data_IF_692770009974
#
_entry.id   IF_692770009974
#
_cell.length_a   1.000
_cell.length_b   1.000
_cell.length_c   1.000
_cell.angle_alpha   90.00
_cell.angle_beta   90.00
_cell.angle_gamma   90.00
#
_symmetry.space_group_name_H-M   'P 1'
#
loop_
_entity.id
_entity.type
_entity.pdbx_description
1 polymer ?
#
# COMPACT_ATOMS: atom_id res chain seq x y z
N UNK A 1 -50.03 13.65 3.66
CA UNK A 1 -49.11 13.75 4.62
C UNK A 1 -48.17 12.49 4.18
N UNK A 2 -47.27 12.46 3.93
CA UNK A 2 -46.91 11.22 3.40
C UNK A 2 -45.25 11.45 2.83
N UNK A 3 -44.51 11.48 3.87
CA UNK A 3 -43.14 11.79 4.03
C UNK A 3 -42.12 10.42 3.13
N UNK A 4 -42.52 9.71 2.37
CA UNK A 4 -41.83 8.84 2.33
C UNK A 4 -40.54 8.87 2.01
N UNK A 5 -39.31 8.54 2.71
CA UNK A 5 -38.57 8.72 3.01
C UNK A 5 -37.81 7.73 1.86
N UNK A 6 -37.16 7.96 0.30
CA UNK A 6 -36.62 7.42 -0.47
C UNK A 6 -35.04 7.17 -0.23
N UNK A 7 -34.82 6.33 0.58
CA UNK A 7 -33.17 5.99 0.80
C UNK A 7 -33.26 5.64 -0.63
N UNK A 8 -32.12 6.59 -1.23
CA UNK A 8 -31.42 6.71 -2.62
C UNK A 8 -30.36 5.19 -2.11
N UNK A 9 -30.03 4.27 -2.17
CA UNK A 9 -28.82 3.69 -2.02
C UNK A 9 -28.20 4.53 -2.73
N UNK A 10 -26.77 5.06 -2.32
CA UNK A 10 -26.09 5.76 -2.57
C UNK A 10 -25.17 4.73 -3.77
N UNK A 11 -25.24 5.37 -4.79
CA UNK A 11 -24.57 4.90 -6.51
C UNK A 11 -22.86 4.26 -5.72
N UNK A 12 -22.74 2.83 -5.98
CA UNK A 12 -21.62 2.44 -4.92
C UNK A 12 -20.66 3.48 -6.44
N UNK A 13 -19.93 3.73 -5.84
CA UNK A 13 -18.53 4.36 -6.68
C UNK A 13 -17.60 2.93 -7.28
N UNK A 14 -18.14 2.52 -8.01
CA UNK A 14 -17.01 1.78 -8.12
C UNK A 14 -17.62 0.02 -9.00
N UNK A 15 -17.72 0.64 -10.16
CA UNK A 15 -17.04 -0.29 -11.20
C UNK A 15 -15.93 -0.22 -11.13
N UNK A 16 -15.13 -1.34 -11.17
CA UNK A 16 -13.80 -1.52 -11.40
C UNK A 16 -13.25 -1.02 -12.46
N UNK A 17 -14.35 -0.52 -13.54
CA UNK A 17 -13.87 0.40 -14.93
C UNK A 17 -13.42 1.77 -14.20
N UNK A 18 -12.44 2.13 -14.79
CA UNK A 18 -11.96 3.83 -14.72
C UNK A 18 -12.74 4.53 -15.07
N UNK A 19 -13.30 5.70 -13.92
CA UNK A 19 -14.48 6.67 -14.03
C UNK A 19 -13.76 7.07 -15.57
N UNK A 20 -15.30 8.61 -16.04
CA UNK A 20 -15.53 8.52 -17.24
C UNK A 20 -14.37 9.95 -17.40
N UNK A 21 -13.70 9.90 -16.75
CA UNK A 21 -12.34 10.72 -17.00
C UNK A 21 -11.16 9.58 -16.93
N UNK A 22 -10.70 8.90 -18.22
CA UNK A 22 -9.11 8.60 -18.43
C UNK A 22 -8.08 9.41 -17.74
N UNK A 23 -8.29 11.00 -18.00
CA UNK A 23 -7.46 11.35 -16.63
C UNK A 23 -7.03 11.59 -15.60
N UNK A 24 -8.29 11.39 -14.91
CA UNK A 24 -8.60 10.99 -13.24
C UNK A 24 -8.10 10.00 -13.13
N UNK A 25 -8.47 9.40 -13.29
CA UNK A 25 -8.24 7.30 -13.35
C UNK A 25 -6.50 7.34 -13.57
N UNK A 26 -5.47 8.28 -14.35
CA UNK A 26 -4.53 8.02 -14.84
C UNK A 26 -3.70 8.53 -13.76
N UNK A 27 -3.78 9.68 -13.14
CA UNK A 27 -3.73 10.93 -11.86
C UNK A 27 -3.68 10.05 -10.60
N UNK A 28 -5.11 9.04 -10.48
CA UNK A 28 -4.97 8.69 -8.96
C UNK A 28 -3.93 7.26 -9.17
N UNK A 29 -4.02 6.61 -10.11
CA UNK A 29 -2.89 5.35 -10.81
C UNK A 29 -1.57 5.88 -10.36
N UNK A 30 -1.00 7.03 -11.19
CA UNK A 30 0.08 7.21 -10.79
C UNK A 30 0.91 8.12 -9.64
N UNK A 31 -0.44 8.59 -8.84
CA UNK A 31 0.24 8.88 -6.79
C UNK A 31 0.11 7.73 -6.49
N UNK A 32 -0.69 6.53 -6.42
CA UNK A 32 -1.02 5.65 -5.56
C UNK A 32 0.96 4.76 -6.40
N UNK A 33 0.74 4.91 -7.91
CA UNK A 33 2.25 4.11 -7.70
C UNK A 33 3.76 5.31 -7.01
N UNK A 34 3.37 6.02 -7.40
CA UNK A 34 4.75 7.21 -6.38
C UNK A 34 4.59 6.62 -5.07
N UNK A 35 3.47 6.95 -4.72
CA UNK A 35 3.46 6.66 -3.06
C UNK A 35 4.05 5.40 -2.47
N UNK A 36 3.21 4.54 -3.22
CA UNK A 36 4.22 3.06 -2.69
C UNK A 36 5.26 2.42 -3.29
N UNK A 37 5.63 3.11 -4.48
CA UNK A 37 7.10 2.85 -4.54
C UNK A 37 7.72 3.47 -3.67
N UNK A 38 7.70 4.59 -3.18
CA UNK A 38 8.25 5.41 -2.74
C UNK A 38 8.54 5.00 -1.10
N UNK A 39 7.79 4.32 -0.33
CA UNK A 39 7.14 3.52 0.93
C UNK A 39 7.95 2.42 0.84
N UNK A 40 8.31 1.68 -0.44
CA UNK A 40 8.72 0.21 -0.59
C UNK A 40 10.03 0.27 -1.04
N UNK A 41 11.12 1.21 -1.47
CA UNK A 41 11.86 1.23 -1.72
C UNK A 41 12.71 0.61 -0.46
N UNK A 42 13.59 -0.35 -0.82
CA UNK A 42 14.57 -0.81 0.10
C UNK A 42 13.84 -1.90 1.48
N UNK A 43 12.30 -1.77 1.34
CA UNK A 43 11.65 -3.33 2.27
C UNK A 43 11.86 -4.02 2.49
N UNK A 44 11.42 -4.92 3.11
CA UNK A 44 11.72 -6.45 3.44
C UNK A 44 11.33 -7.46 2.68
N UNK A 45 10.38 -6.56 1.67
CA UNK A 45 10.10 -8.05 0.37
C UNK A 45 11.34 -8.09 -0.78
N UNK A 46 11.77 -6.46 -1.06
CA UNK A 46 12.82 -6.51 -1.74
C UNK A 46 13.86 -6.95 -1.54
N UNK A 47 14.55 -7.63 -0.09
CA UNK A 47 15.30 -8.06 0.29
C UNK A 47 14.80 -9.55 0.11
N UNK A 48 13.94 -10.24 0.32
CA UNK A 48 13.38 -11.58 0.04
C UNK A 48 13.62 -11.89 -1.61
N UNK A 49 13.30 -10.76 -2.20
CA UNK A 49 13.09 -10.91 -4.02
C UNK A 49 14.39 -11.23 -4.49
N UNK A 50 15.56 -10.26 -3.53
CA UNK A 50 17.13 -10.40 -3.62
C UNK A 50 17.72 -11.52 -3.21
N UNK A 51 17.12 -12.14 -2.30
CA UNK A 51 17.74 -13.43 -1.85
C UNK A 51 17.72 -14.63 -2.49
N UNK A 52 16.46 -14.73 -2.84
CA UNK A 52 15.56 -15.96 -3.74
C UNK A 52 16.32 -15.71 -5.06
N UNK A 53 15.99 -14.26 -5.84
CA UNK A 53 16.89 -14.17 -6.89
C UNK A 53 18.57 -14.38 -7.02
N UNK A 54 19.00 -14.44 -6.14
CA UNK A 54 20.79 -14.58 -5.92
C UNK A 54 20.87 -16.18 -6.13
N UNK A 55 19.61 -16.97 -5.83
CA UNK A 55 20.11 -18.33 -5.61
C UNK A 55 19.61 -19.23 -7.05
N UNK A 56 18.27 -18.55 -7.19
CA UNK A 56 17.24 -18.87 -8.08
C UNK A 56 16.75 -18.17 -9.29
N UNK A 57 16.17 -18.74 -10.52
CA UNK A 57 15.81 -17.99 -11.54
C UNK A 57 15.23 -16.59 -11.07
N UNK A 58 15.55 -15.66 -11.32
CA UNK A 58 14.44 -14.24 -11.07
C UNK A 58 13.52 -14.38 -11.39
N UNK A 59 12.74 -14.88 -12.61
CA UNK A 59 11.84 -15.18 -13.62
C UNK A 59 10.64 -15.71 -12.71
N UNK A 60 10.50 -16.99 -11.79
CA UNK A 60 9.77 -17.47 -10.74
C UNK A 60 9.27 -16.34 -9.76
N UNK A 61 10.47 -16.37 -9.14
CA UNK A 61 11.03 -15.21 -7.99
C UNK A 61 9.91 -13.68 -8.24
N UNK A 62 9.80 -13.22 -9.66
CA UNK A 62 9.13 -11.93 -10.00
C UNK A 62 7.42 -12.34 -9.61
N UNK A 63 7.21 -13.63 -10.74
CA UNK A 63 5.87 -13.77 -10.91
C UNK A 63 5.57 -13.92 -9.29
N UNK A 64 6.10 -14.30 -8.53
CA UNK A 64 5.34 -15.46 -7.16
C UNK A 64 5.15 -13.72 -6.15
N UNK A 65 6.05 -12.95 -6.46
CA UNK A 65 6.19 -12.23 -5.87
C UNK A 65 4.93 -10.94 -6.42
N UNK A 66 4.85 -11.20 -7.86
CA UNK A 66 3.56 -10.07 -8.55
C UNK A 66 2.09 -10.61 -7.89
N UNK A 67 2.28 -11.90 -8.11
CA UNK A 67 0.90 -12.92 -7.79
C UNK A 67 0.75 -12.13 -6.19
N UNK A 68 1.45 -12.23 -5.79
CA UNK A 68 1.12 -12.05 -4.05
C UNK A 68 0.94 -10.73 -3.90
N UNK A 69 1.93 -9.57 -4.12
CA UNK A 69 1.27 -8.14 -3.96
C UNK A 69 -0.26 -7.79 -4.79
N UNK A 70 0.02 -8.81 -5.92
CA UNK A 70 -1.81 -8.22 -6.68
C UNK A 70 -2.49 -8.91 -5.78
N UNK A 71 -3.03 -9.80 -5.16
CA UNK A 71 -3.64 -10.50 -4.52
C UNK A 71 -4.27 -9.91 -2.91
N UNK A 72 -2.56 -9.25 -2.54
CA UNK A 72 -2.94 -8.55 -1.24
C UNK A 72 -3.38 -7.27 -1.04
N UNK A 73 -3.11 -6.48 -2.73
CA UNK A 73 -3.44 -5.23 -3.27
C UNK A 73 -5.17 -5.03 -3.51
N UNK A 74 -5.35 -6.44 -4.14
CA UNK A 74 -6.36 -6.27 -4.09
C UNK A 74 -7.83 -6.60 -2.91
N UNK A 75 -7.31 -7.93 -2.39
CA UNK A 75 -7.79 -7.20 -0.77
C UNK A 75 -7.70 -5.94 0.14
N UNK A 76 -7.10 -5.21 -0.12
CA UNK A 76 -6.48 -4.21 0.34
C UNK A 76 -7.55 -2.99 0.15
N UNK A 77 -7.40 -2.84 -1.55
CA UNK A 77 -8.33 -1.82 -2.23
C UNK A 77 -10.14 -2.08 -1.95
N UNK A 78 -10.14 -3.90 -1.78
CA UNK A 78 -11.75 -4.08 -1.88
C UNK A 78 -11.87 -3.82 -0.18
N UNK A 79 -11.16 -4.10 0.77
CA UNK A 79 -11.57 -3.76 2.28
C UNK A 79 -11.36 -1.90 2.06
N UNK A 80 -10.52 -0.95 1.77
CA UNK A 80 -10.94 0.37 1.55
C UNK A 80 -11.89 0.96 1.02
N UNK A 81 -12.82 0.31 0.11
CA UNK A 81 -13.60 0.66 -0.90
C UNK A 81 -15.11 0.54 -0.05
N UNK A 82 -14.99 -1.10 0.90
CA UNK A 82 -16.25 -1.03 1.59
C UNK A 82 -16.01 -0.59 3.02
N UNK A 83 -14.98 0.29 3.18
CA UNK A 83 -14.97 0.74 4.77
C UNK A 83 -15.98 1.86 4.80
N UNK A 84 -16.29 2.22 3.30
CA UNK A 84 -17.04 4.11 3.30
C UNK A 84 -18.21 3.63 3.22
N UNK A 85 -18.85 2.47 3.08
CA UNK A 85 -20.22 2.25 3.11
C UNK A 85 -20.39 2.41 4.82
N UNK A 86 -19.65 1.76 5.72
CA UNK A 86 -19.88 1.21 7.04
C UNK A 86 -19.49 1.81 8.19
N UNK A 87 -18.45 3.43 7.70
CA UNK A 87 -17.97 4.28 8.61
C UNK A 87 -18.09 5.90 7.86
N UNK A 88 -18.73 7.05 8.51
CA UNK A 88 -18.70 8.22 8.11
C UNK A 88 -17.18 8.69 7.23
N UNK A 89 -16.99 9.38 6.06
CA UNK A 89 -15.89 9.68 5.16
C UNK A 89 -15.19 10.09 6.35
N UNK A 90 -15.30 11.19 7.47
CA UNK A 90 -14.37 11.88 8.51
C UNK A 90 -13.61 10.81 9.03
N UNK A 91 -14.34 9.94 9.20
CA UNK A 91 -13.78 8.70 10.44
C UNK A 91 -12.70 8.11 9.21
N UNK A 92 -12.59 7.83 8.25
CA UNK A 92 -11.79 6.83 7.49
C UNK A 92 -10.91 7.97 7.61
N UNK A 93 -10.95 9.25 6.77
CA UNK A 93 -9.80 9.77 6.67
C UNK A 93 -9.10 10.14 8.22
N UNK A 94 -9.71 10.47 9.57
CA UNK A 94 -8.88 10.21 10.56
C UNK A 94 -8.21 9.39 10.64
N UNK A 95 -8.65 8.08 10.69
CA UNK A 95 -7.81 6.75 10.53
C UNK A 95 -7.19 6.46 9.87
N UNK A 96 -6.89 6.93 8.72
CA UNK A 96 -5.85 6.99 7.31
C UNK A 96 -4.67 8.09 8.12
N UNK A 97 -5.07 9.34 8.51
CA UNK A 97 -4.13 10.03 9.03
C UNK A 97 -3.01 9.69 10.34
N UNK A 98 -3.90 8.80 11.06
CA UNK A 98 -3.33 8.13 12.34
C UNK A 98 -2.30 7.37 11.91
N UNK A 99 -2.75 6.53 10.91
CA UNK A 99 -2.01 5.18 10.40
C UNK A 99 -0.26 5.81 9.73
N UNK A 100 -1.01 6.43 8.87
CA UNK A 100 -0.05 7.45 8.12
C UNK A 100 0.90 7.99 9.05
N UNK A 101 0.36 9.01 9.96
CA UNK A 101 1.56 9.40 11.09
C UNK A 101 2.30 8.38 11.88
N UNK A 102 1.69 7.43 12.08
CA UNK A 102 2.32 6.10 12.89
C UNK A 102 3.32 5.63 12.11
N UNK A 103 3.07 5.33 10.88
CA UNK A 103 4.27 4.62 10.23
C UNK A 103 5.06 5.42 9.40
N UNK A 104 4.62 7.21 9.51
CA UNK A 104 5.92 8.02 9.11
C UNK A 104 6.87 8.27 10.04
N UNK A 105 5.94 8.26 11.02
CA UNK A 105 7.16 8.51 12.70
C UNK A 105 7.63 7.14 12.85
N UNK A 106 7.57 6.14 12.42
CA UNK A 106 8.31 5.01 12.70
C UNK A 106 9.55 4.99 11.69
N UNK A 107 9.01 4.87 10.57
CA UNK A 107 9.94 5.08 9.59
C UNK A 107 10.71 6.15 9.90
N UNK A 108 10.90 6.99 10.12
CA UNK A 108 11.62 8.45 10.36
C UNK A 108 12.65 8.34 11.39
N UNK A 109 12.31 7.46 12.35
CA UNK A 109 12.81 7.31 13.93
C UNK A 109 13.67 5.96 13.15
N UNK A 110 13.34 5.10 12.59
CA UNK A 110 14.09 3.60 12.26
C UNK A 110 15.54 4.22 12.37
N UNK A 111 16.13 2.90 12.97
CA UNK A 111 17.58 3.29 13.08
C UNK A 111 17.93 1.66 12.40
N UNK A 112 19.39 1.55 11.89
CA UNK A 112 19.84 0.48 10.97
C UNK A 112 19.87 -1.03 11.66
N UNK A 113 18.61 -1.63 11.85
CA UNK A 113 18.70 -2.76 12.10
C UNK A 113 19.35 -4.12 11.19
N UNK A 114 20.12 -4.72 12.54
CA UNK A 114 21.09 -5.63 11.55
C UNK A 114 20.19 -6.52 10.84
N UNK A 115 20.81 -6.74 9.26
CA UNK A 115 20.64 -7.39 8.17
C UNK A 115 19.72 -8.85 8.70
N UNK A 116 18.07 -8.65 8.30
CA UNK A 116 17.62 -9.52 8.78
C UNK A 116 17.77 -11.21 8.57
N UNK A 117 17.35 -12.20 9.05
CA UNK A 117 17.89 -13.31 8.66
C UNK A 117 17.74 -14.11 7.53
N UNK A 118 18.57 -15.23 7.58
CA UNK A 118 18.62 -15.68 5.87
C UNK A 118 17.27 -15.90 5.95
N UNK A 119 16.19 -16.43 4.57
CA UNK A 119 15.19 -16.62 4.36
C UNK A 119 14.93 -18.17 4.01
N UNK A 120 14.96 -19.00 5.08
CA UNK A 120 15.02 -20.15 4.95
C UNK A 120 13.66 -20.88 3.94
N UNK A 121 14.37 -21.45 2.84
CA UNK A 121 13.68 -22.27 1.74
C UNK A 121 12.59 -23.44 2.80
N UNK A 122 11.54 -23.31 2.18
CA UNK A 122 10.45 -24.73 2.62
C UNK A 122 10.51 -25.56 1.68
N UNK A 123 10.82 -26.59 2.33
CA UNK A 123 11.13 -28.25 1.23
C UNK A 123 9.78 -28.47 0.39
N UNK A 124 10.32 -28.86 -0.56
CA UNK A 124 9.17 -29.34 -1.31
C UNK A 124 8.67 -28.60 -2.53
N UNK A 125 8.64 -26.82 -2.22
CA UNK A 125 7.44 -25.97 -2.98
C UNK A 125 8.89 -25.57 -3.99
N UNK A 126 7.98 -24.90 -5.68
CA UNK A 126 8.73 -24.18 -6.33
C UNK A 126 9.19 -22.95 -6.26
N UNK A 127 9.78 -22.33 -6.59
CA UNK A 127 10.76 -20.92 -6.17
C UNK A 127 9.65 -20.14 -6.30
N UNK A 128 8.35 -20.36 -7.43
CA UNK A 128 7.07 -18.88 -7.68
C UNK A 128 6.44 -19.11 -6.29
N UNK A 129 6.07 -20.47 -5.62
CA UNK A 129 5.07 -21.18 -4.18
C UNK A 129 5.93 -20.48 -3.16
N UNK A 130 7.28 -20.82 -3.48
CA UNK A 130 7.50 -20.05 -1.96
C UNK A 130 7.92 -18.41 -2.12
N UNK A 131 8.21 -17.52 -3.08
CA UNK A 131 8.22 -16.72 -3.11
C UNK A 131 7.00 -15.89 -2.85
N UNK A 132 5.57 -16.19 -3.22
CA UNK A 132 4.25 -16.06 -3.00
C UNK A 132 3.88 -16.16 -1.96
N UNK A 133 4.36 -17.10 -1.00
CA UNK A 133 3.86 -17.77 0.38
C UNK A 133 4.49 -16.44 1.76
N UNK A 134 6.18 -16.42 1.37
CA UNK A 134 6.72 -15.52 1.85
C UNK A 134 6.25 -14.16 2.02
N UNK A 135 6.07 -13.78 0.82
CA UNK A 135 5.98 -12.32 0.40
C UNK A 135 4.36 -12.43 0.94
N UNK A 136 3.15 -13.00 0.47
CA UNK A 136 2.08 -13.07 1.05
C UNK A 136 2.01 -12.85 2.29
N UNK A 137 2.43 -13.43 3.45
CA UNK A 137 3.09 -13.72 4.50
C UNK A 137 3.65 -12.64 5.16
N UNK A 138 4.72 -12.25 4.64
CA UNK A 138 5.41 -11.23 5.41
C UNK A 138 4.98 -9.65 5.05
N UNK A 139 4.03 -9.29 4.24
CA UNK A 139 3.59 -8.53 4.17
C UNK A 139 1.83 -7.80 4.52
N UNK A 140 1.49 -9.37 4.78
CA UNK A 140 0.16 -9.33 5.57
C UNK A 140 -0.18 -8.42 6.69
N UNK A 141 -1.01 -7.22 6.16
CA UNK A 141 -1.17 -6.14 7.02
C UNK A 141 -0.52 -5.28 7.56
N UNK A 142 0.80 -5.15 6.57
CA UNK A 142 1.87 -4.12 6.88
C UNK A 142 1.00 -2.67 6.63
N UNK A 143 1.99 -1.75 6.76
CA UNK A 143 2.15 -0.09 6.03
C UNK A 143 1.34 -0.17 4.63
N UNK A 144 1.70 -0.96 3.72
CA UNK A 144 1.37 -0.60 2.52
C UNK A 144 -0.13 -0.95 2.19
N UNK A 145 -0.43 -2.33 2.80
CA UNK A 145 -2.00 -2.08 2.85
C UNK A 145 -2.86 -1.49 3.36
N UNK A 146 -2.51 -0.86 4.67
CA UNK A 146 -2.98 0.07 4.84
C UNK A 146 -3.07 1.62 4.07
N UNK A 147 -1.87 1.36 3.69
CA UNK A 147 -2.09 2.90 2.76
C UNK A 147 -3.15 2.76 1.51
N UNK A 148 -2.99 1.63 0.88
CA UNK A 148 -4.11 1.17 -0.15
C UNK A 148 -5.14 1.00 0.26
N UNK A 149 -5.52 0.48 1.30
CA UNK A 149 -7.08 0.34 1.64
C UNK A 149 -7.29 2.09 2.02
N UNK A 150 -6.44 2.90 2.05
CA UNK A 150 -7.12 4.32 2.95
C UNK A 150 -7.13 5.15 1.71
N UNK A 151 -6.12 4.83 0.59
CA UNK A 151 -6.21 5.12 -1.00
C UNK A 151 -7.80 4.95 -1.70
N UNK A 152 -8.12 3.42 -1.42
CA UNK A 152 -8.90 2.93 -2.44
C UNK A 152 -10.26 3.45 -1.87
N UNK A 153 -10.51 3.60 -0.31
CA UNK A 153 -11.61 4.42 0.26
C UNK A 153 -11.87 5.85 -0.30
N UNK A 154 -10.43 6.30 -0.90
CA UNK A 154 -10.58 7.44 -0.85
C UNK A 154 -10.64 8.50 -2.32
N UNK A 155 -10.00 7.77 -3.16
CA UNK A 155 -10.02 7.06 -5.01
C UNK A 155 -10.91 5.78 -5.61
N UNK A 156 -10.63 6.13 -6.99
CA UNK A 156 -10.58 4.85 -7.85
C UNK A 156 -10.08 3.23 -7.38
N UNK A 157 -10.84 2.49 -7.11
CA UNK A 157 -10.28 1.15 -6.70
C UNK A 157 -8.96 0.45 -7.59
N UNK A 158 -10.24 0.95 -8.77
CA UNK A 158 -9.02 -0.14 -9.68
C UNK A 158 -7.87 0.80 -9.82
N UNK A 159 -7.69 2.12 -10.33
CA UNK A 159 -6.37 2.89 -10.19
C UNK A 159 -5.37 2.78 -9.34
N UNK A 160 -6.14 2.41 -8.18
CA UNK A 160 -4.79 2.63 -6.92
C UNK A 160 -4.80 0.91 -7.23
N UNK A 161 -5.36 0.22 -7.09
CA UNK A 161 -4.59 -0.99 -7.75
C UNK A 161 -3.63 -1.18 -8.16
N UNK A 162 -4.13 -0.79 -9.98
CA UNK A 162 -3.10 -0.80 -10.99
C UNK A 162 -1.70 -0.02 -10.49
N UNK A 163 -1.76 1.22 -9.84
CA UNK A 163 -0.91 1.85 -9.34
C UNK A 163 -0.19 1.21 -8.40
N UNK A 164 -0.57 0.64 -7.26
CA UNK A 164 0.26 0.17 -6.41
C UNK A 164 0.51 -1.18 -6.69
N UNK A 165 0.27 -1.89 -7.61
CA UNK A 165 1.11 -3.33 -7.85
C UNK A 165 2.14 -3.14 -8.88
N UNK A 166 1.88 -2.47 -9.39
CA UNK A 166 2.82 -1.71 -10.75
C UNK A 166 4.38 -1.35 -9.73
N UNK A 167 3.66 -0.79 -8.80
CA UNK A 167 4.77 -0.32 -7.84
C UNK A 167 5.49 -1.27 -7.15
N UNK A 168 4.94 -2.56 -6.40
CA UNK A 168 5.50 -3.28 -6.22
C UNK A 168 5.75 -4.36 -6.71
N UNK A 169 5.35 -4.51 -7.97
CA UNK A 169 6.25 -4.81 -9.10
C UNK A 169 7.59 -4.41 -10.02
N UNK A 170 7.94 -3.59 -9.95
CA UNK A 170 8.75 -2.49 -10.24
C UNK A 170 10.13 -2.52 -9.21
N UNK A 171 9.13 -2.35 -8.01
CA UNK A 171 10.30 -2.53 -6.76
C UNK A 171 11.00 -4.03 -6.69
N UNK A 172 10.30 -5.07 -6.92
CA UNK A 172 10.40 -6.62 -6.96
C UNK A 172 11.39 -6.81 -7.82
N UNK A 173 11.43 -5.91 -9.40
CA UNK A 173 12.31 -6.05 -10.74
C UNK A 173 13.63 -5.56 -10.03
N UNK A 174 13.22 -4.34 -9.36
CA UNK A 174 14.87 -3.80 -8.66
C UNK A 174 15.57 -4.44 -7.91
N UNK A 175 14.85 -5.11 -7.16
CA UNK A 175 15.07 -6.30 -6.04
C UNK A 175 15.86 -7.16 -6.77
N UNK A 176 15.45 -7.95 -7.41
CA UNK A 176 15.75 -9.10 -8.53
C UNK A 176 17.46 -9.13 -9.03
N UNK A 177 17.04 -7.43 -10.01
CA UNK A 177 18.41 -7.06 -10.43
C UNK A 177 19.37 -6.60 -9.33
N UNK A 178 19.08 -6.14 -8.45
CA UNK A 178 20.30 -5.74 -7.87
C UNK A 178 20.75 -6.77 -6.57
N UNK A 179 19.31 -7.83 -6.58
CA UNK A 179 20.79 -8.86 -5.94
C UNK A 179 21.35 -9.70 -6.66
N UNK A 180 21.02 -9.78 -8.38
CA UNK A 180 22.47 -9.99 -9.09
C UNK A 180 23.75 -9.34 -9.55
N UNK A 181 23.67 -8.04 -9.14
CA UNK A 181 24.29 -6.88 -9.80
C UNK A 181 25.15 -6.42 -8.45
N UNK A 182 24.60 -5.86 -7.69
CA UNK A 182 25.12 -4.67 -6.92
C UNK A 182 24.88 -4.66 -5.64
N UNK A 183 24.53 -5.52 -4.60
CA UNK A 183 23.92 -5.48 -3.56
C UNK A 183 25.02 -5.13 -2.32
N UNK A 184 26.02 -3.91 -2.22
CA UNK A 184 26.60 -3.26 -0.87
C UNK A 184 26.71 -1.76 -1.01
N UNK A 185 26.09 -1.25 -2.01
CA UNK A 185 26.48 0.75 -2.20
C UNK A 185 24.92 1.36 -1.60
N UNK A 186 24.32 0.59 -1.51
CA UNK A 186 22.80 1.78 -0.92
C UNK A 186 22.65 1.52 0.85
N UNK A 187 22.47 2.59 1.47
CA UNK A 187 22.15 2.87 2.92
C UNK A 187 20.75 2.61 2.82
N UNK A 188 20.31 1.76 2.95
CA UNK A 188 18.50 1.60 3.26
C UNK A 188 18.10 2.06 4.05
N UNK A 189 18.82 2.71 4.88
CA UNK A 189 18.09 3.34 6.00
C UNK A 189 17.64 5.24 5.58
N UNK A 190 18.16 5.73 4.46
CA UNK A 190 18.12 6.84 3.59
C UNK A 190 16.76 6.44 2.81
N UNK A 191 16.37 5.50 2.12
CA UNK A 191 15.27 5.44 1.81
C UNK A 191 13.90 5.13 2.58
N UNK A 192 14.33 4.40 3.67
CA UNK A 192 13.27 4.21 4.96
C UNK A 192 12.77 6.07 5.53
N UNK A 193 13.90 6.41 6.10
CA UNK A 193 13.48 7.91 5.88
C UNK A 193 12.79 9.07 4.78
N UNK A 194 13.02 8.57 3.74
CA UNK A 194 12.13 9.36 2.42
C UNK A 194 10.90 8.84 2.66
N UNK A 195 10.92 7.51 2.65
CA UNK A 195 9.37 7.29 2.50
C UNK A 195 8.84 7.64 3.77
N UNK A 196 9.35 7.62 4.83
CA UNK A 196 8.66 8.19 6.39
C UNK A 196 8.17 9.78 5.98
N UNK A 197 9.35 10.06 5.58
CA UNK A 197 8.54 12.23 5.21
C UNK A 197 7.29 12.15 4.78
N UNK A 198 7.57 11.10 3.54
CA UNK A 198 5.94 10.81 1.95
C UNK A 198 4.91 10.25 3.01
N UNK A 199 5.03 9.63 4.19
CA UNK A 199 3.74 9.27 4.92
C UNK A 199 3.48 10.20 6.08
N UNK A 200 4.33 11.23 6.84
CA UNK A 200 3.96 12.15 7.51
C UNK A 200 2.78 13.07 6.62
N UNK A 201 4.01 14.08 5.11
CA UNK A 201 3.20 14.52 4.60
C UNK A 201 1.54 13.97 3.47
N UNK A 202 1.07 12.98 4.09
CA UNK A 202 -0.21 12.04 3.82
C UNK A 202 -0.83 12.23 4.85
N UNK A 203 -0.14 11.53 6.37
CA UNK A 203 -1.07 11.90 7.79
C UNK A 203 -0.95 13.46 7.61
N UNK A 204 -0.44 14.10 7.65
CA UNK A 204 -1.22 16.04 7.23
C UNK A 204 -2.30 15.98 6.47
N UNK A 205 -2.12 15.79 5.27
CA UNK A 205 -3.34 16.29 3.99
C UNK A 205 -4.97 15.57 4.39
N UNK A 206 -4.82 13.87 4.66
CA UNK A 206 -5.99 13.39 5.57
C UNK A 206 -5.95 13.85 6.81
N UNK A 207 -5.04 14.46 7.67
CA UNK A 207 -5.35 15.18 8.60
C UNK A 207 -6.37 16.44 8.34
N UNK A 208 -5.79 17.12 7.61
CA UNK A 208 -6.62 18.26 7.00
C UNK A 208 -7.86 18.07 6.74
N UNK A 209 -8.13 16.65 6.01
CA UNK A 209 -9.82 16.68 5.19
C UNK A 209 -10.54 15.68 6.54
N UNK A 210 -10.12 15.30 7.80
CA UNK A 210 -11.02 14.95 8.36
C UNK A 210 -11.13 15.74 9.89
N UNK A 211 -9.93 17.14 9.91
CA UNK A 211 -10.24 17.80 10.74
C UNK A 211 -11.45 18.74 10.81
N UNK A 212 -12.17 19.36 9.77
CA UNK A 212 -13.53 20.23 9.72
C UNK A 212 -14.20 19.50 10.55
N UNK A 213 -14.57 18.37 9.88
CA UNK A 213 -16.05 17.33 10.41
C UNK A 213 -15.75 16.48 11.65
N UNK A 214 -14.66 16.65 12.68
CA UNK A 214 -14.43 16.15 13.92
C UNK A 214 -14.57 17.59 15.20
N UNK A 215 -13.91 19.03 14.14
CA UNK A 215 -14.65 20.49 15.00
C UNK A 215 -16.00 20.47 14.70
N UNK A 216 -16.58 20.12 13.86
CA UNK A 216 -18.18 19.97 13.62
C UNK A 216 -19.00 19.57 15.01
N UNK A 217 -18.53 18.17 14.83
CA UNK A 217 -19.23 16.98 15.97
C UNK A 217 -18.53 17.32 17.25
N UNK A 218 -17.36 17.94 17.53
CA UNK A 218 -17.40 18.81 19.17
C UNK A 218 -18.52 19.98 19.66
N UNK A 219 -18.48 20.75 17.92
CA UNK A 219 -19.32 21.92 18.64
C UNK A 219 -21.00 21.22 18.63
N UNK A 220 -21.37 20.19 17.82
CA UNK A 220 -22.45 19.94 18.04
C UNK A 220 -22.82 19.11 19.51
N UNK A 221 -21.95 18.78 20.28
CA UNK A 221 -22.08 18.04 21.65
C UNK A 221 -21.41 18.79 23.17
N UNK A 222 -21.25 19.69 22.76
CA UNK A 222 -21.22 20.85 23.40
C UNK A 222 -21.92 22.33 23.66
#
# INVERSE_FOLDING_TARGET
MSCFWSWSLPEWPGSLTPPSGALEWGAASATAFALIAAAELGDKSQLVCMTLAARHRGLPVLLGAAAAFGLLNLAAVLFGAASVHWLPRPVVAGVVALLFLGFGLKSVLAREEAEGEPVAEAPGHGVFVTTFLMILFAEFGDKTQLAVAGLGASVSPSAVWAGASLALVLTSVLGVWAGRTVLRKIPLIRLHRLSGVLFLALAVYAGMEALPAALRAVRAFG
#
